data_IF_695408999723
#
_entry.id   IF_695408999723
#
_cell.length_a   1.000
_cell.length_b   1.000
_cell.length_c   1.000
_cell.angle_alpha   90.00
_cell.angle_beta   90.00
_cell.angle_gamma   90.00
#
_symmetry.space_group_name_H-M   'P 1'
#
loop_
_entity.id
_entity.type
_entity.pdbx_description
1 polymer ?
#
# COMPACT_ATOMS: atom_id res chain seq x y z
N UNK A 1 -14.13 3.07 5.97
CA UNK A 1 -14.70 4.59 4.87
C UNK A 1 -15.13 5.51 5.77
N UNK A 2 -13.62 6.74 6.04
CA UNK A 2 -13.99 7.79 6.78
C UNK A 2 -13.60 8.99 5.34
N UNK A 3 -13.34 8.68 4.25
CA UNK A 3 -12.62 9.84 3.81
C UNK A 3 -13.24 10.08 2.27
N UNK A 4 -14.46 9.76 2.59
CA UNK A 4 -15.38 10.39 1.76
C UNK A 4 -16.59 11.45 2.56
N UNK A 5 -16.51 12.86 2.40
CA UNK A 5 -17.09 13.51 2.32
C UNK A 5 -16.45 14.75 3.19
N UNK A 6 -15.98 15.75 2.36
CA UNK A 6 -15.55 16.88 2.56
C UNK A 6 -15.06 17.82 4.16
N UNK A 7 -14.61 16.48 4.41
CA UNK A 7 -13.55 17.26 5.76
C UNK A 7 -12.97 18.13 5.53
N UNK A 8 -12.31 19.13 6.14
CA UNK A 8 -11.08 20.28 5.65
C UNK A 8 -9.73 19.71 6.39
N UNK A 9 -8.99 19.87 5.35
CA UNK A 9 -7.83 19.58 5.30
C UNK A 9 -6.96 19.39 6.52
N UNK A 10 -7.01 20.12 7.85
CA UNK A 10 -6.89 20.26 9.24
C UNK A 10 -7.41 18.63 9.79
N UNK A 11 -8.53 18.39 9.31
CA UNK A 11 -9.35 17.46 10.64
C UNK A 11 -8.40 16.43 10.23
N UNK A 12 -8.30 15.99 8.39
CA UNK A 12 -7.58 14.75 7.88
C UNK A 12 -6.34 14.66 8.25
N UNK A 13 -5.17 15.94 7.98
CA UNK A 13 -4.47 15.89 8.87
C UNK A 13 -3.83 15.41 10.46
N UNK A 14 -5.17 15.77 11.37
CA UNK A 14 -5.02 15.21 12.60
C UNK A 14 -6.04 13.73 12.43
N UNK A 15 -6.78 13.05 11.87
CA UNK A 15 -6.54 12.02 11.36
C UNK A 15 -5.64 10.71 11.03
N UNK A 16 -5.05 11.61 10.03
CA UNK A 16 -3.79 10.82 9.55
C UNK A 16 -3.11 10.78 10.84
N UNK A 17 -2.70 11.93 11.77
CA UNK A 17 -1.43 12.53 12.58
C UNK A 17 -2.00 10.92 13.42
N UNK A 18 -3.26 10.91 14.23
CA UNK A 18 -4.32 9.81 14.94
C UNK A 18 -3.46 8.14 14.12
N UNK A 19 -3.65 7.69 12.95
CA UNK A 19 -3.50 6.71 12.11
C UNK A 19 -2.39 6.31 12.10
N UNK A 20 -1.44 7.02 11.82
CA UNK A 20 0.48 7.04 11.83
C UNK A 20 0.65 6.57 13.30
N UNK A 21 0.10 7.58 14.30
CA UNK A 21 0.93 7.10 15.53
C UNK A 21 0.26 5.75 15.91
N UNK A 22 -0.86 4.82 15.69
CA UNK A 22 -1.37 3.86 16.21
C UNK A 22 -0.95 2.29 15.39
N UNK A 23 -0.67 2.53 14.01
CA UNK A 23 -0.84 1.98 13.28
C UNK A 23 -0.15 2.44 11.95
N UNK A 24 1.50 2.83 11.87
CA UNK A 24 2.30 3.43 10.97
C UNK A 24 2.32 2.66 9.64
N UNK A 25 2.43 1.69 10.15
CA UNK A 25 2.72 0.50 8.53
C UNK A 25 0.87 -0.16 7.50
N UNK A 26 -0.37 0.54 8.35
CA UNK A 26 -1.56 0.10 8.14
C UNK A 26 -1.39 0.77 6.04
N UNK A 27 -1.38 -0.63 5.30
CA UNK A 27 -1.56 -0.65 4.26
C UNK A 27 -2.73 0.10 3.60
N UNK A 28 -4.12 -0.17 3.98
CA UNK A 28 -5.34 0.89 3.69
C UNK A 28 -5.52 2.32 3.56
N UNK A 29 -4.88 2.78 5.33
CA UNK A 29 -4.61 3.92 5.70
C UNK A 29 -3.61 4.74 4.54
N UNK A 30 -2.62 3.94 4.23
CA UNK A 30 -1.30 5.08 2.98
C UNK A 30 -2.26 5.03 1.44
N UNK A 31 -2.98 3.71 1.50
CA UNK A 31 -3.52 3.86 0.14
C UNK A 31 -4.88 4.92 -0.06
N UNK A 32 -5.43 5.06 0.55
CA UNK A 32 -6.75 6.15 0.74
C UNK A 32 -5.51 7.70 0.62
N UNK A 33 -4.98 7.48 1.55
CA UNK A 33 -3.54 8.76 1.66
C UNK A 33 -3.38 9.36 0.40
N UNK A 34 -2.68 8.18 -0.74
CA UNK A 34 -2.51 7.89 -1.93
C UNK A 34 -3.45 9.21 -2.67
N UNK A 35 -4.67 8.70 -2.79
CA UNK A 35 -5.50 8.67 -3.50
C UNK A 35 -6.18 10.37 -3.26
N UNK A 36 -5.99 10.46 -2.06
CA UNK A 36 -5.88 12.09 -1.54
C UNK A 36 -5.13 13.00 -2.40
N UNK A 37 -3.64 12.41 -2.73
CA UNK A 37 -2.94 13.21 -3.17
C UNK A 37 -2.13 13.13 -4.77
N UNK A 38 -3.60 12.49 -5.43
CA UNK A 38 -3.46 11.54 -6.21
C UNK A 38 -4.25 12.90 -7.29
N UNK A 39 -4.35 13.08 -8.77
CA UNK A 39 -4.53 14.41 -9.04
C UNK A 39 -5.81 14.26 -9.46
N UNK A 40 -6.91 13.36 -9.17
CA UNK A 40 -7.78 13.13 -8.90
C UNK A 40 -8.83 14.17 -8.18
N UNK A 41 -8.01 14.79 -7.15
CA UNK A 41 -8.15 16.01 -5.98
C UNK A 41 -7.33 17.32 -6.06
N UNK A 42 -6.75 17.49 -7.14
CA UNK A 42 -5.97 18.36 -6.87
C UNK A 42 -4.87 18.80 -6.80
N UNK A 43 -4.00 17.46 -6.11
CA UNK A 43 -2.84 17.30 -6.30
C UNK A 43 -1.44 16.94 -7.27
N UNK A 44 -0.25 17.30 -6.75
CA UNK A 44 0.66 17.44 -7.47
C UNK A 44 1.17 16.32 -7.65
N UNK A 45 1.76 15.79 -9.08
CA UNK A 45 1.77 14.22 -9.19
C UNK A 45 3.16 13.82 -8.45
N UNK A 46 4.03 14.85 -8.47
CA UNK A 46 4.94 14.82 -7.63
C UNK A 46 5.11 14.30 -6.42
N UNK A 47 4.26 15.16 -5.21
CA UNK A 47 3.94 14.95 -4.14
C UNK A 47 3.44 13.48 -3.86
N UNK A 48 2.48 13.15 -4.51
CA UNK A 48 2.14 11.49 -5.03
C UNK A 48 3.13 10.29 -4.79
N UNK A 49 3.94 10.31 -6.01
CA UNK A 49 5.32 9.76 -6.10
C UNK A 49 5.85 9.90 -4.65
N UNK A 50 6.50 10.80 -4.11
CA UNK A 50 7.48 11.34 -2.88
C UNK A 50 6.53 10.74 -1.71
N UNK A 51 5.25 10.66 -1.29
CA UNK A 51 4.74 10.16 -0.47
C UNK A 51 4.56 8.31 -0.69
N UNK A 52 4.43 7.80 -2.10
CA UNK A 52 4.10 7.02 -2.46
C UNK A 52 5.83 6.22 -1.95
N UNK A 53 6.97 6.79 -2.32
CA UNK A 53 8.18 6.18 -2.20
C UNK A 53 8.73 6.07 -0.92
N UNK A 54 8.42 7.41 0.17
CA UNK A 54 8.37 7.67 1.72
C UNK A 54 7.79 6.40 1.93
N UNK A 55 6.62 5.90 2.03
CA UNK A 55 6.06 5.01 2.56
C UNK A 55 6.47 3.37 2.29
N UNK A 56 7.12 3.40 1.04
CA UNK A 56 7.56 1.71 0.85
C UNK A 56 8.67 1.76 1.24
N UNK A 57 9.95 2.93 1.53
CA UNK A 57 11.10 2.65 2.20
C UNK A 57 10.68 2.60 3.37
N UNK A 58 9.95 3.13 4.40
CA UNK A 58 9.69 3.08 5.70
C UNK A 58 9.07 1.76 5.99
N UNK A 59 8.05 1.38 5.04
CA UNK A 59 7.41 0.18 5.23
C UNK A 59 8.42 -1.73 5.89
N UNK A 60 8.13 -1.76 6.88
CA UNK A 60 8.59 -3.42 7.24
C UNK A 60 7.80 -4.41 6.02
N UNK A 61 8.81 -5.49 5.92
CA UNK A 61 8.17 -6.77 5.17
C UNK A 61 7.13 -7.22 5.13
N UNK A 62 6.06 -7.37 4.34
CA UNK A 62 4.82 -7.91 4.50
C UNK A 62 4.01 -6.87 5.03
N UNK A 63 4.14 -5.54 4.93
CA UNK A 63 3.47 -4.52 5.16
C UNK A 63 2.49 -4.07 3.67
N UNK A 64 2.96 -4.05 2.54
CA UNK A 64 2.75 -4.13 1.70
C UNK A 64 3.17 -2.52 0.61
N UNK A 65 3.25 -2.15 1.74
CA UNK A 65 3.81 -0.74 1.45
C UNK A 65 4.49 -0.22 -0.27
N UNK A 66 5.41 -1.39 -0.27
CA UNK A 66 6.15 -1.34 -1.60
C UNK A 66 5.21 -1.48 -2.61
N UNK A 67 3.85 -1.94 -2.69
CA UNK A 67 2.71 -1.78 -3.93
C UNK A 67 2.51 0.37 -3.97
N UNK A 68 2.61 0.96 -3.28
CA UNK A 68 2.53 2.26 -3.29
C UNK A 68 2.90 3.16 -4.66
N UNK A 69 4.04 2.67 -4.81
CA UNK A 69 4.61 3.65 -6.14
C UNK A 69 4.16 3.07 -7.24
N UNK A 70 3.90 1.47 -7.25
CA UNK A 70 2.92 1.31 -8.53
C UNK A 70 1.49 1.95 -8.82
N UNK A 71 0.70 2.08 -7.22
CA UNK A 71 -0.36 2.64 -7.68
C UNK A 71 -0.55 4.05 -8.21
N UNK A 72 0.71 5.16 -7.49
CA UNK A 72 0.77 5.91 -8.20
C UNK A 72 1.10 6.36 -9.25
N UNK A 73 2.21 5.52 -9.95
CA UNK A 73 2.10 5.46 -11.34
C UNK A 73 0.51 5.44 -11.95
N UNK A 74 0.21 3.95 -11.86
CA UNK A 74 -1.04 3.57 -12.37
C UNK A 74 -2.72 5.21 -12.38
N UNK A 75 -2.29 5.98 -10.91
CA UNK A 75 -2.89 6.90 -11.63
C UNK A 75 -2.65 8.13 -12.17
N UNK A 76 -1.86 7.93 -12.29
CA UNK A 76 -1.11 9.52 -13.05
C UNK A 76 -0.35 9.03 -14.71
N UNK A 77 -0.43 7.79 -15.14
CA UNK A 77 -0.27 7.25 -15.99
C UNK A 77 -1.68 7.63 -17.47
N UNK A 78 -1.42 8.76 -18.04
CA UNK A 78 -2.61 8.79 -18.93
C UNK A 78 -2.53 8.61 -20.07
N UNK A 79 -1.34 7.73 -20.66
CA UNK A 79 -0.73 6.82 -21.89
C UNK A 79 -1.83 6.36 -22.41
N UNK A 80 -1.88 5.78 -23.53
CA UNK A 80 -3.05 4.50 -24.12
C UNK A 80 -1.82 3.51 -24.69
N UNK A 81 -0.99 3.48 -24.10
CA UNK A 81 0.08 2.40 -24.87
C UNK A 81 0.53 1.99 -23.39
N UNK A 82 1.25 0.97 -22.94
CA UNK A 82 2.09 0.48 -21.98
C UNK A 82 3.65 0.49 -22.01
N UNK A 83 3.84 1.33 -22.84
CA UNK A 83 5.72 1.44 -22.74
C UNK A 83 6.26 1.96 -21.46
N UNK A 84 5.36 3.05 -20.69
CA UNK A 84 5.65 3.50 -19.57
C UNK A 84 5.91 2.22 -18.34
N UNK A 85 5.14 0.95 -18.80
CA UNK A 85 4.68 0.11 -17.63
C UNK A 85 6.20 -0.82 -17.49
N UNK A 86 6.53 -0.98 -18.87
CA UNK A 86 8.19 -1.95 -19.18
C UNK A 86 9.00 -1.55 -18.57
N UNK A 87 9.09 -0.24 -18.43
CA UNK A 87 10.95 0.11 -17.84
C UNK A 87 11.43 -0.86 -16.62
N UNK A 88 12.73 -0.86 -16.72
CA UNK A 88 13.34 -1.96 -15.73
C UNK A 88 13.29 -1.52 -14.37
N UNK A 89 12.89 -0.13 -14.09
CA UNK A 89 12.14 0.44 -13.20
C UNK A 89 11.19 -0.02 -12.71
N UNK A 90 9.58 -0.09 -13.06
CA UNK A 90 8.17 -0.49 -12.88
C UNK A 90 8.55 -2.28 -12.85
N UNK A 91 9.57 -2.71 -13.56
CA UNK A 91 9.60 -4.44 -13.19
C UNK A 91 10.12 -4.68 -11.76
N UNK A 92 11.11 -3.88 -11.31
CA UNK A 92 11.69 -4.04 -10.01
C UNK A 92 10.86 -3.67 -9.00
N UNK A 93 9.72 -2.73 -9.13
CA UNK A 93 8.84 -2.31 -8.49
C UNK A 93 7.79 -3.43 -7.94
N UNK A 94 7.31 -4.07 -9.48
CA UNK A 94 6.66 -5.51 -9.41
C UNK A 94 7.33 -6.29 -8.14
N UNK A 95 8.99 -6.65 -8.98
CA UNK A 95 9.31 -7.60 -7.90
C UNK A 95 9.36 -7.63 -6.39
N UNK A 96 9.53 -6.04 -5.93
CA UNK A 96 9.70 -5.78 -4.76
C UNK A 96 7.85 -5.76 -3.62
N UNK A 97 7.00 -5.57 -4.46
CA UNK A 97 5.71 -6.44 -4.46
C UNK A 97 5.54 -7.02 -4.27
N UNK A 98 5.46 -8.29 -5.36
CA UNK A 98 5.52 -10.16 -5.01
C UNK A 98 6.77 -10.36 -4.20
N UNK A 99 7.71 -9.72 -3.76
CA UNK A 99 8.89 -10.00 -2.38
C UNK A 99 7.83 -9.64 -1.40
N UNK A 100 7.41 -8.97 -1.07
CA UNK A 100 6.66 -8.06 0.17
C UNK A 100 5.32 -8.97 0.37
N UNK A 101 4.50 -9.24 -0.52
CA UNK A 101 3.35 -10.01 -0.72
C UNK A 101 3.83 -11.35 -0.05
N UNK A 102 4.56 -12.03 -0.39
CA UNK A 102 4.95 -13.72 -0.10
C UNK A 102 5.29 -13.38 1.49
N UNK A 103 6.19 -12.71 1.81
CA UNK A 103 6.98 -11.89 3.02
C UNK A 103 5.42 -12.21 4.24
N UNK A 104 3.73 -11.87 3.93
CA UNK A 104 2.94 -12.18 4.44
C UNK A 104 2.27 -13.16 4.15
N UNK A 105 2.81 -14.04 3.51
CA UNK A 105 2.38 -15.56 3.79
C UNK A 105 3.28 -16.33 4.56
N UNK A 106 2.42 -16.79 5.58
CA UNK A 106 2.92 -17.51 6.71
C UNK A 106 3.82 -18.59 6.42
N UNK A 107 5.03 -18.48 6.76
CA UNK A 107 6.10 -19.33 6.27
C UNK A 107 5.96 -21.25 7.10
N UNK A 108 5.53 -21.01 8.13
CA UNK A 108 5.16 -22.30 8.64
C UNK A 108 3.34 -23.20 7.48
N UNK A 109 2.96 -22.61 6.71
CA UNK A 109 1.75 -22.64 6.47
C UNK A 109 1.89 -23.56 4.89
N UNK A 110 2.74 -24.76 4.72
CA UNK A 110 3.39 -25.46 3.57
C UNK A 110 2.01 -26.00 3.12
N UNK A 111 0.58 -25.99 4.16
CA UNK A 111 -0.53 -26.90 3.36
C UNK A 111 -1.60 -25.73 3.07
N UNK A 112 -1.69 -24.75 2.80
CA UNK A 112 -2.88 -24.34 1.97
C UNK A 112 -2.89 -24.17 0.23
N UNK A 113 -2.36 -25.47 0.21
CA UNK A 113 -2.54 -25.70 -1.57
C UNK A 113 -3.72 -26.95 -1.72
N UNK A 114 -3.92 -27.34 -0.57
CA UNK A 114 -4.69 -28.35 -0.63
C UNK A 114 -5.56 -29.04 0.32
N UNK A 115 -7.24 -28.67 0.54
CA UNK A 115 -7.96 -29.56 1.26
C UNK A 115 -8.31 -29.11 2.35
N UNK A 116 -9.71 -28.86 2.77
CA UNK A 116 -10.69 -28.64 3.59
C UNK A 116 -10.49 -29.01 4.93
N UNK A 117 -9.49 -28.15 5.75
CA UNK A 117 -9.81 -28.65 6.98
C UNK A 117 -8.96 -27.47 7.81
N UNK A 118 -9.19 -26.42 8.77
CA UNK A 118 -8.80 -26.10 10.06
C UNK A 118 -7.13 -25.97 9.92
N UNK A 119 -6.84 -24.52 9.57
CA UNK A 119 -5.27 -24.53 10.11
C UNK A 119 -5.42 -23.84 11.29
N UNK A 120 -4.87 -24.55 12.59
CA UNK A 120 -5.49 -24.01 13.72
C UNK A 120 -4.83 -23.11 14.13
N UNK A 121 -5.05 -21.82 14.66
CA UNK A 121 -4.36 -20.74 15.20
C UNK A 121 -3.72 -21.02 17.02
N UNK A 122 -2.55 -21.04 16.69
CA UNK A 122 -2.17 -21.52 18.10
C UNK A 122 -3.12 -20.39 19.59
N UNK A 123 -2.99 -21.42 20.63
CA UNK A 123 -2.95 -21.54 21.90
C UNK A 123 -3.02 -20.27 22.45
N UNK A 124 -4.25 -19.72 22.92
CA UNK A 124 -4.61 -19.24 23.82
C UNK A 124 -3.78 -19.31 24.98
N UNK A 125 -2.95 -18.55 26.02
CA UNK A 125 -2.44 -18.77 26.88
C UNK A 125 -3.56 -18.19 28.18
N UNK A 126 -3.83 -18.70 29.45
CA UNK A 126 -4.49 -18.47 30.46
C UNK A 126 -5.05 -19.78 31.32
#
# INVERSE_FOLDING_TARGET
MALGLGCPNSEMDRLWAEIVTRAPHHYEAHFSALERWCAKWRGLQRLAFDFAERAAAQGPPGSLLTALPLIAHVEHDESDDTEADRTPEMCARVDAAIADARTRACPNCGTCRRTTSTCRTGTRRA
#
